data_IF_713130206547
#
_entry.id   IF_713130206547
#
_cell.length_a   1.000
_cell.length_b   1.000
_cell.length_c   1.000
_cell.angle_alpha   90.00
_cell.angle_beta   90.00
_cell.angle_gamma   90.00
#
_symmetry.space_group_name_H-M   'P 1'
#
loop_
_entity.id
_entity.type
_entity.pdbx_description
1 polymer ?
#
# COMPACT_ATOMS: atom_id res chain seq x y z
N UNK A 1 4.65 -19.00 21.76
CA UNK A 1 3.93 -17.60 21.94
C UNK A 1 3.33 -17.28 20.68
N UNK A 2 2.39 -17.12 19.98
CA UNK A 2 1.94 -16.33 18.65
C UNK A 2 2.06 -14.51 18.55
N UNK A 3 3.48 -14.63 17.78
CA UNK A 3 3.61 -12.76 17.54
C UNK A 3 2.98 -12.61 15.74
N UNK A 4 2.82 -10.94 16.65
CA UNK A 4 2.36 -10.68 15.11
C UNK A 4 3.11 -9.36 15.10
N UNK A 5 3.42 -9.79 13.97
CA UNK A 5 4.03 -8.38 12.80
C UNK A 5 3.21 -7.34 12.23
N UNK A 6 3.59 -6.09 12.73
CA UNK A 6 2.80 -5.04 12.21
C UNK A 6 3.50 -4.03 11.47
N UNK A 7 3.93 -3.77 10.70
CA UNK A 7 4.28 -2.72 9.94
C UNK A 7 3.15 -1.38 9.63
N UNK A 8 4.01 0.14 9.62
CA UNK A 8 3.29 1.24 9.03
C UNK A 8 4.07 1.68 7.69
N UNK A 9 3.48 1.96 6.68
CA UNK A 9 4.28 2.11 5.72
C UNK A 9 3.49 3.18 5.14
N UNK A 10 3.74 4.49 4.78
CA UNK A 10 3.95 5.47 3.83
C UNK A 10 4.34 5.12 3.03
N UNK A 11 3.58 5.07 1.47
CA UNK A 11 4.13 4.78 0.63
C UNK A 11 4.29 6.03 -0.50
N UNK A 12 3.84 7.00 -0.33
CA UNK A 12 4.16 8.29 -0.97
C UNK A 12 2.90 8.44 -2.26
N UNK A 13 2.13 9.32 -2.18
CA UNK A 13 0.99 9.37 -3.47
C UNK A 13 1.57 8.95 -4.81
N UNK A 14 0.99 8.94 -5.69
CA UNK A 14 1.64 9.17 -7.50
C UNK A 14 1.28 10.46 -7.33
N UNK A 15 2.54 11.41 -7.58
CA UNK A 15 2.34 12.81 -7.79
C UNK A 15 2.90 12.64 -9.38
N UNK A 16 2.40 13.41 -10.27
CA UNK A 16 3.03 13.60 -11.86
C UNK A 16 4.79 13.97 -11.70
N UNK A 17 4.91 14.86 -10.71
CA UNK A 17 6.12 15.16 -11.05
C UNK A 17 7.48 14.62 -10.05
N UNK A 18 7.02 13.54 -9.50
CA UNK A 18 7.99 12.80 -9.00
C UNK A 18 9.30 12.33 -9.54
N UNK A 19 9.18 12.84 -10.87
CA UNK A 19 10.07 12.23 -11.94
C UNK A 19 10.35 10.79 -11.77
N UNK A 20 11.65 10.53 -11.53
CA UNK A 20 12.45 9.30 -11.14
C UNK A 20 11.72 8.59 -9.78
N UNK A 21 11.40 9.15 -8.74
CA UNK A 21 10.41 8.71 -8.28
C UNK A 21 9.26 8.70 -8.31
N UNK A 22 8.21 8.68 -9.46
CA UNK A 22 7.01 7.97 -9.69
C UNK A 22 7.24 6.92 -9.39
N UNK A 23 5.76 6.94 -8.77
CA UNK A 23 5.00 5.49 -8.26
C UNK A 23 5.45 4.38 -9.30
N UNK A 24 5.33 4.37 -10.93
CA UNK A 24 5.35 3.14 -11.76
C UNK A 24 7.07 2.55 -11.62
N UNK A 25 8.19 3.73 -11.38
CA UNK A 25 9.30 2.62 -10.77
C UNK A 25 9.47 2.24 -9.67
N UNK A 26 8.47 2.65 -8.61
CA UNK A 26 9.04 2.07 -7.45
C UNK A 26 7.80 1.00 -6.67
N UNK A 27 6.70 0.99 -7.26
CA UNK A 27 5.52 0.12 -7.56
C UNK A 27 6.39 -1.31 -6.77
N UNK A 28 6.84 -1.84 -7.21
CA UNK A 28 7.65 -3.07 -7.48
C UNK A 28 8.34 -3.76 -6.12
N UNK A 29 9.83 -2.24 -5.78
CA UNK A 29 10.05 -2.49 -4.79
C UNK A 29 9.28 -1.81 -3.33
N UNK A 30 8.50 -1.06 -3.56
CA UNK A 30 7.28 -0.80 -2.25
C UNK A 30 6.55 -2.70 -2.01
N UNK A 31 6.22 -3.35 -2.99
CA UNK A 31 5.39 -4.69 -2.55
C UNK A 31 6.84 -5.11 -2.36
N UNK A 32 7.72 -5.67 -2.92
CA UNK A 32 9.26 -6.14 -1.91
C UNK A 32 9.67 -5.91 -0.85
N UNK A 33 9.33 -5.17 -0.40
CA UNK A 33 10.09 -4.31 0.89
C UNK A 33 8.80 -5.53 2.05
N UNK A 34 7.35 -5.00 1.31
CA UNK A 34 6.32 -5.57 2.52
C UNK A 34 6.88 -7.39 2.32
N UNK A 35 6.53 -8.07 1.28
CA UNK A 35 7.00 -9.26 0.98
C UNK A 35 7.97 -9.69 1.37
N UNK A 36 9.56 -8.79 2.15
CA UNK A 36 10.64 -9.34 2.74
C UNK A 36 10.05 -9.46 4.16
N UNK A 37 9.90 -8.11 4.66
CA UNK A 37 9.45 -8.14 6.06
C UNK A 37 8.69 -9.30 6.52
N UNK A 38 7.45 -9.20 5.46
CA UNK A 38 6.01 -10.04 5.65
C UNK A 38 5.58 -10.15 7.01
N UNK A 39 4.85 -8.87 6.71
CA UNK A 39 4.00 -8.61 8.57
C UNK A 39 2.70 -9.22 8.68
N UNK A 40 1.93 -9.34 9.68
CA UNK A 40 0.66 -10.07 9.70
C UNK A 40 -0.24 -8.84 9.58
N UNK A 41 0.00 -7.57 9.71
CA UNK A 41 -0.87 -6.62 9.49
C UNK A 41 -0.01 -5.44 9.00
N UNK A 42 -0.11 -5.04 8.06
CA UNK A 42 -0.05 -3.81 6.90
C UNK A 42 -0.87 -2.40 6.63
N UNK A 43 -0.44 -1.62 7.32
CA UNK A 43 -1.37 -0.25 7.17
C UNK A 43 -0.01 0.59 6.10
N UNK A 44 -0.66 1.01 5.14
CA UNK A 44 -0.40 1.99 4.33
C UNK A 44 -1.21 3.46 4.32
N UNK A 45 -0.37 4.31 4.06
CA UNK A 45 -0.74 5.68 4.10
C UNK A 45 -0.62 6.24 2.40
N UNK A 46 -1.45 6.81 2.17
CA UNK A 46 -1.05 8.03 0.95
C UNK A 46 -1.67 6.75 -0.43
N UNK A 47 -1.74 5.97 -0.50
CA UNK A 47 -2.11 5.34 -2.01
C UNK A 47 -3.45 6.03 -2.59
N UNK A 48 -3.48 6.65 -3.59
CA UNK A 48 -4.80 6.89 -4.56
C UNK A 48 -5.04 5.28 -5.30
N UNK A 49 -6.69 5.18 -5.83
CA UNK A 49 -6.94 4.22 -6.24
C UNK A 49 -6.18 3.38 -7.07
N UNK A 50 -5.41 3.74 -7.86
CA UNK A 50 -4.53 3.04 -8.80
C UNK A 50 -3.87 2.15 -7.86
N UNK A 51 -3.14 3.32 -7.35
CA UNK A 51 -2.00 2.52 -6.40
C UNK A 51 -2.35 1.63 -5.10
N UNK A 52 -3.49 1.56 -5.14
CA UNK A 52 -4.45 0.41 -4.03
C UNK A 52 -4.48 -0.61 -4.87
N UNK A 53 -4.99 -0.92 -6.04
CA UNK A 53 -4.84 -1.60 -7.25
C UNK A 53 -3.93 -2.44 -7.14
N UNK A 54 -2.82 -1.69 -7.67
CA UNK A 54 -1.30 -2.13 -8.31
C UNK A 54 -0.51 -2.76 -6.93
N UNK A 55 -0.94 -2.22 -5.25
CA UNK A 55 -0.47 -3.04 -4.48
C UNK A 55 -1.28 -4.22 -4.14
N UNK A 56 -2.76 -4.44 -4.56
CA UNK A 56 -3.50 -5.55 -4.57
C UNK A 56 -2.96 -6.61 -5.57
N UNK A 57 -2.96 -6.28 -6.57
CA UNK A 57 -2.43 -7.20 -7.32
C UNK A 57 -0.63 -7.77 -6.99
N UNK A 58 -0.07 -6.98 -6.55
CA UNK A 58 1.41 -7.38 -6.06
C UNK A 58 1.63 -7.87 -4.93
N UNK A 59 0.35 -7.88 -4.16
CA UNK A 59 0.78 -8.57 -2.56
C UNK A 59 -0.92 -9.94 -2.53
N UNK A 60 -0.87 -10.57 -3.47
CA UNK A 60 -2.58 -11.32 -3.62
C UNK A 60 -2.39 -11.81 -2.38
N UNK A 61 -1.59 -11.95 -1.14
CA UNK A 61 -1.66 -12.93 0.04
C UNK A 61 -2.58 -12.34 1.11
N UNK A 62 -2.29 -10.59 0.71
CA UNK A 62 -2.80 -9.87 1.66
C UNK A 62 -4.62 -9.67 1.37
N UNK A 63 -5.25 -9.50 2.30
CA UNK A 63 -6.59 -9.23 2.13
C UNK A 63 -6.92 -7.73 2.33
N UNK A 64 -7.03 -6.66 1.69
CA UNK A 64 -7.12 -5.09 1.95
C UNK A 64 -8.14 -4.94 2.17
N UNK A 65 -8.68 -3.89 3.42
CA UNK A 65 -9.71 -3.48 3.33
C UNK A 65 -9.35 -1.78 3.82
N UNK A 66 -10.48 -0.77 3.61
CA UNK A 66 -9.71 0.38 3.18
C UNK A 66 -10.65 1.12 1.90
N UNK A 67 -10.88 2.76 1.98
CA UNK A 67 -11.67 2.89 0.79
C UNK A 67 -10.40 4.68 0.84
N UNK A 68 -10.47 5.52 -0.36
CA UNK A 68 -10.06 6.55 -0.14
C UNK A 68 -11.16 7.42 0.50
N UNK A 69 -10.25 8.81 1.38
CA UNK A 69 -10.78 9.59 2.00
C UNK A 69 -11.69 11.00 1.84
N UNK A 70 -12.46 10.83 -0.06
CA UNK A 70 -13.86 11.82 -0.12
C UNK A 70 -14.69 10.97 -0.23
N UNK A 71 -15.87 11.24 0.36
CA UNK A 71 -17.12 10.81 0.27
C UNK A 71 -17.50 9.81 -0.48
N UNK A 72 -17.24 9.65 -2.15
CA UNK A 72 -17.14 8.53 -2.80
C UNK A 72 -16.48 7.76 -2.58
N UNK A 73 -15.54 7.78 -2.11
CA UNK A 73 -14.26 6.53 -1.34
C UNK A 73 -13.16 6.77 -2.64
N UNK A 74 -12.72 7.90 -3.25
CA UNK A 74 -11.72 8.42 -4.00
C UNK A 74 -10.80 9.00 -3.12
N UNK A 75 -9.86 9.74 -3.39
CA UNK A 75 -8.26 10.12 -3.39
C UNK A 75 -7.82 8.96 -2.38
N UNK A 76 -6.51 9.66 -1.71
CA UNK A 76 -6.04 9.21 -1.05
C UNK A 76 -6.51 7.93 -0.15
N UNK A 77 -6.37 6.89 0.66
CA UNK A 77 -6.30 6.07 1.29
C UNK A 77 -5.19 5.78 2.67
N UNK A 78 -6.35 5.25 3.46
CA UNK A 78 -5.39 4.44 4.48
C UNK A 78 -5.95 2.83 4.37
N UNK A 79 -5.44 2.14 3.23
CA UNK A 79 -5.83 0.90 3.53
C UNK A 79 -5.25 -0.22 4.85
N UNK A 80 -5.37 -1.29 5.08
CA UNK A 80 -5.09 -2.39 5.95
C UNK A 80 -4.76 -3.27 5.21
N UNK A 81 -3.80 -3.91 5.36
CA UNK A 81 -3.81 -5.50 4.45
C UNK A 81 -3.33 -6.44 5.93
N UNK A 82 -4.55 -7.98 5.83
CA UNK A 82 -4.23 -8.26 6.50
C UNK A 82 -3.69 -9.72 5.86
N UNK A 83 -2.59 -10.66 6.18
CA UNK A 83 -3.08 -11.89 5.86
C UNK A 83 -2.56 -13.28 6.70
#
# INVERSE_FOLDING_TARGET
MTGIRVVSYNVRYANRSDHHDAWHERRDAVAGLVLFHRPDVLAVQEPIADQRRDLRERLPEYAFVGRGRTADGDGEGCPIGVR
#
